data_IF_910129571769
#
_entry.id   IF_910129571769
#
_cell.length_a   1.000
_cell.length_b   1.000
_cell.length_c   1.000
_cell.angle_alpha   90.00
_cell.angle_beta   90.00
_cell.angle_gamma   90.00
#
_symmetry.space_group_name_H-M   'P 1'
#
loop_
_entity.id
_entity.type
_entity.pdbx_description
1 polymer ?
#
# COMPACT_ATOMS: atom_id res chain seq x y z
N UNK A 1 55.81 6.35 10.81
CA UNK A 1 54.49 6.81 12.14
C UNK A 1 54.26 8.05 10.80
N UNK A 2 52.74 7.59 10.39
CA UNK A 2 52.03 7.54 9.64
C UNK A 2 50.59 7.89 10.41
N UNK A 3 50.21 9.51 11.09
CA UNK A 3 48.84 9.75 11.80
C UNK A 3 47.67 9.78 10.79
N UNK A 4 46.53 8.70 10.76
CA UNK A 4 45.51 9.27 10.07
C UNK A 4 44.47 10.44 10.92
N UNK A 5 44.05 10.85 10.36
CA UNK A 5 43.06 12.10 10.84
C UNK A 5 42.21 11.20 11.24
N UNK A 6 41.19 11.68 12.63
CA UNK A 6 40.13 10.81 13.17
C UNK A 6 39.20 11.22 12.18
N UNK A 7 37.81 9.95 12.45
CA UNK A 7 36.12 9.88 12.37
C UNK A 7 35.25 10.90 13.32
N UNK A 8 35.22 11.83 13.22
CA UNK A 8 34.22 13.01 13.52
C UNK A 8 32.84 12.18 14.03
N UNK A 9 32.58 11.67 14.79
CA UNK A 9 31.54 11.23 15.47
C UNK A 9 30.55 11.93 16.38
N UNK A 10 30.05 12.95 15.11
CA UNK A 10 28.96 13.95 15.53
C UNK A 10 27.11 13.74 15.39
N UNK A 11 27.31 12.27 15.67
CA UNK A 11 25.89 11.63 15.91
C UNK A 11 24.97 10.95 17.10
N UNK A 12 25.50 12.38 18.32
CA UNK A 12 24.49 11.93 19.30
C UNK A 12 23.33 13.11 19.23
N UNK A 13 22.35 12.83 18.56
CA UNK A 13 20.95 13.66 19.02
C UNK A 13 20.23 13.09 20.38
N UNK A 14 19.65 14.14 21.58
CA UNK A 14 19.39 13.22 22.44
C UNK A 14 17.47 12.79 22.29
N UNK A 15 17.01 11.89 22.83
CA UNK A 15 16.14 11.83 23.48
C UNK A 15 14.99 12.50 22.48
N UNK A 16 14.58 11.34 22.14
CA UNK A 16 13.07 10.94 21.97
C UNK A 16 12.86 9.72 21.06
N UNK A 17 12.58 8.15 21.33
CA UNK A 17 12.80 7.28 20.81
C UNK A 17 12.11 6.69 19.82
N UNK A 18 11.69 7.27 18.57
CA UNK A 18 11.35 6.23 17.57
C UNK A 18 11.86 4.89 17.32
N UNK A 19 11.24 3.93 17.90
CA UNK A 19 11.05 2.71 17.94
C UNK A 19 11.37 2.01 16.71
N UNK A 20 11.76 2.41 15.16
CA UNK A 20 12.43 1.98 14.09
C UNK A 20 12.81 0.96 13.76
N UNK A 21 13.51 0.52 14.78
CA UNK A 21 15.03 -0.49 14.67
C UNK A 21 14.90 -1.60 14.88
N UNK A 22 14.58 -2.97 14.33
CA UNK A 22 14.61 -4.05 14.68
C UNK A 22 14.22 -5.73 13.88
N UNK A 23 13.58 -5.15 13.17
CA UNK A 23 13.23 -5.82 11.58
C UNK A 23 13.87 -6.13 10.39
N UNK A 24 14.48 -7.09 10.29
CA UNK A 24 14.90 -7.66 9.48
C UNK A 24 14.20 -8.11 7.60
N UNK A 25 14.75 -6.76 6.65
CA UNK A 25 13.49 -6.85 5.50
C UNK A 25 13.65 -5.26 4.59
N UNK A 26 13.74 -3.32 5.52
CA UNK A 26 13.53 -2.58 5.32
C UNK A 26 14.82 -2.07 4.10
N UNK A 27 13.96 -2.49 2.51
CA UNK A 27 14.50 -1.96 1.46
C UNK A 27 14.12 -1.11 1.85
N UNK A 28 14.82 -0.04 1.95
CA UNK A 28 14.75 1.61 1.77
C UNK A 28 15.07 2.10 0.98
N UNK A 29 14.41 2.29 -0.47
CA UNK A 29 14.44 2.90 -1.91
C UNK A 29 13.74 4.09 -1.60
N UNK A 30 14.50 5.77 -1.97
CA UNK A 30 13.80 6.92 -1.66
C UNK A 30 12.96 7.50 -2.87
N UNK A 31 12.06 7.58 -2.21
CA UNK A 31 10.88 7.92 -3.53
C UNK A 31 9.94 8.59 -2.73
N UNK A 32 9.23 9.91 -4.29
CA UNK A 32 8.26 10.70 -3.66
C UNK A 32 7.10 10.04 -3.36
N UNK A 33 6.27 10.50 -2.42
CA UNK A 33 5.01 10.22 -2.44
C UNK A 33 4.16 9.55 -3.24
N UNK A 34 4.00 10.19 -4.53
CA UNK A 34 3.39 9.68 -6.06
C UNK A 34 4.10 8.38 -6.31
N UNK A 35 5.27 8.40 -6.22
CA UNK A 35 6.05 7.49 -7.25
C UNK A 35 6.03 5.88 -5.87
N UNK A 36 6.17 6.12 -4.75
CA UNK A 36 5.70 4.76 -4.21
C UNK A 36 4.38 4.54 -4.03
N UNK A 37 3.17 4.85 -3.93
CA UNK A 37 2.26 4.67 -4.27
C UNK A 37 1.69 4.12 -5.92
N UNK A 38 2.36 4.91 -6.90
CA UNK A 38 2.71 4.24 -8.08
C UNK A 38 3.17 2.54 -8.45
N UNK A 39 4.33 2.31 -7.36
CA UNK A 39 4.79 1.27 -7.40
C UNK A 39 4.48 0.29 -6.81
N UNK A 40 3.75 0.35 -5.98
CA UNK A 40 2.39 -0.23 -5.48
C UNK A 40 1.35 -0.76 -6.58
N UNK A 41 0.77 0.04 -6.60
CA UNK A 41 -0.63 0.34 -7.95
C UNK A 41 -0.05 -0.86 -9.37
N UNK A 42 1.10 -0.43 -9.58
CA UNK A 42 1.62 -1.00 -11.01
C UNK A 42 2.21 -2.34 -10.47
N UNK A 43 2.78 -2.68 -9.32
CA UNK A 43 3.49 -4.14 -8.97
C UNK A 43 1.99 -4.69 -8.91
N UNK A 44 0.81 -4.26 -8.92
CA UNK A 44 -0.52 -5.39 -8.22
C UNK A 44 -0.92 -5.28 -9.86
N UNK A 45 -0.92 -4.43 -10.69
CA UNK A 45 -1.61 -4.88 -12.01
C UNK A 45 -0.95 -5.92 -12.93
N UNK A 46 0.61 -5.44 -12.69
CA UNK A 46 1.57 -6.34 -13.56
C UNK A 46 1.47 -8.34 -12.31
N UNK A 47 1.19 -8.06 -11.33
CA UNK A 47 1.37 -9.58 -10.75
C UNK A 47 0.01 -10.37 -11.05
N UNK A 48 -1.09 -9.26 -11.48
CA UNK A 48 -2.41 -10.03 -11.84
C UNK A 48 -2.09 -10.31 -13.14
N UNK A 49 -1.51 -9.66 -14.10
CA UNK A 49 -1.60 -10.26 -15.41
C UNK A 49 -0.51 -11.53 -15.73
N UNK A 50 0.52 -11.26 -15.14
CA UNK A 50 1.56 -12.62 -14.86
C UNK A 50 0.88 -13.57 -14.08
N UNK A 51 -0.13 -13.65 -13.24
CA UNK A 51 -0.42 -14.85 -13.16
C UNK A 51 -1.65 -15.55 -13.79
N UNK A 52 -2.14 -14.63 -14.39
CA UNK A 52 -3.39 -15.30 -15.72
C UNK A 52 -2.57 -16.06 -16.22
N UNK A 53 -1.83 -15.04 -17.59
CA UNK A 53 -0.83 -16.11 -18.60
C UNK A 53 -0.26 -17.33 -17.90
N UNK A 54 0.02 -17.41 -16.27
CA UNK A 54 0.23 -18.97 -15.75
C UNK A 54 -0.77 -19.55 -16.01
N UNK A 55 -1.96 -19.09 -15.95
CA UNK A 55 -3.13 -19.77 -15.94
C UNK A 55 -3.62 -20.57 -17.18
N UNK A 56 -2.71 -19.59 -18.62
CA UNK A 56 -3.15 -20.06 -19.72
C UNK A 56 -4.34 -19.26 -19.84
N UNK A 57 -4.46 -18.48 -19.15
CA UNK A 57 -5.61 -17.20 -20.01
C UNK A 57 -4.81 -16.30 -20.55
N UNK A 58 -4.97 -16.51 -22.14
CA UNK A 58 -4.44 -15.14 -23.08
C UNK A 58 -5.05 -14.10 -22.76
N UNK A 59 -4.85 -13.03 -21.75
CA UNK A 59 -5.74 -11.68 -21.65
C UNK A 59 -5.22 -10.85 -22.23
N UNK A 60 -6.39 -10.40 -23.71
CA UNK A 60 -5.77 -9.53 -24.12
C UNK A 60 -6.32 -8.10 -23.19
N UNK A 61 -5.26 -6.99 -23.09
CA UNK A 61 -5.33 -5.77 -22.26
C UNK A 61 -6.48 -5.37 -22.63
N UNK A 62 -7.23 -5.41 -23.60
CA UNK A 62 -8.76 -4.93 -23.81
C UNK A 62 -9.85 -5.40 -24.01
N UNK A 63 -10.03 -6.71 -23.08
CA UNK A 63 -10.72 -7.87 -23.14
C UNK A 63 -12.22 -6.98 -22.33
N UNK A 64 -13.34 -6.65 -23.03
CA UNK A 64 -14.29 -6.34 -22.10
C UNK A 64 -14.56 -7.38 -21.17
N UNK A 65 -14.03 -8.60 -20.94
CA UNK A 65 -14.94 -9.91 -19.97
C UNK A 65 -14.51 -9.43 -19.05
N UNK A 66 -15.54 -9.86 -17.54
CA UNK A 66 -15.59 -9.84 -16.44
C UNK A 66 -14.57 -10.64 -15.97
N UNK A 67 -13.72 -10.78 -14.94
CA UNK A 67 -12.47 -11.42 -14.54
C UNK A 67 -11.34 -11.66 -15.29
N UNK A 68 -11.06 -10.79 -16.03
CA UNK A 68 -10.27 -10.63 -16.80
C UNK A 68 -8.99 -9.25 -16.35
N UNK A 69 -9.51 -8.88 -15.67
CA UNK A 69 -8.90 -7.69 -14.89
C UNK A 69 -8.66 -7.35 -13.40
N UNK A 70 -7.51 -7.23 -12.99
CA UNK A 70 -7.33 -6.49 -11.77
C UNK A 70 -8.16 -5.91 -11.31
N UNK A 71 -8.91 -6.26 -9.65
CA UNK A 71 -9.94 -5.37 -9.47
C UNK A 71 -8.91 -4.58 -7.83
N UNK A 72 -9.39 -3.12 -7.83
CA UNK A 72 -8.92 -2.95 -6.87
C UNK A 72 -10.34 -2.01 -5.82
N UNK A 73 -9.76 -2.22 -4.26
CA UNK A 73 -10.55 -1.88 -3.91
C UNK A 73 -9.90 -0.36 -2.76
N UNK A 74 -10.70 0.99 -2.58
CA UNK A 74 -9.94 2.04 -2.32
C UNK A 74 -11.30 2.82 -1.77
N UNK A 75 -11.23 4.11 -0.95
CA UNK A 75 -11.73 5.10 -0.22
C UNK A 75 -12.52 6.24 -1.60
N UNK A 76 -13.37 7.03 -0.87
CA UNK A 76 -13.32 8.11 -1.78
C UNK A 76 -12.73 9.69 -1.40
N UNK A 77 -12.13 9.45 -0.47
CA UNK A 77 -11.36 10.50 0.28
C UNK A 77 -9.55 10.11 0.26
N UNK A 78 -9.37 9.66 -0.61
CA UNK A 78 -7.78 9.40 -0.88
C UNK A 78 -7.38 10.41 -1.15
N UNK A 79 -5.82 10.80 -0.98
CA UNK A 79 -5.06 11.57 -1.77
C UNK A 79 -4.59 11.23 -3.21
N UNK A 80 -4.84 12.34 -4.41
CA UNK A 80 -4.59 12.62 -5.30
C UNK A 80 -3.88 11.63 -6.33
N UNK A 81 -2.43 11.27 -5.19
CA UNK A 81 -1.33 10.33 -5.38
C UNK A 81 -1.94 9.45 -5.27
N UNK A 82 -3.32 8.71 -4.79
CA UNK A 82 -4.14 6.95 -4.88
C UNK A 82 -4.79 7.31 -5.95
N UNK A 83 -5.64 8.00 -5.53
CA UNK A 83 -6.96 8.51 -6.54
C UNK A 83 -6.53 8.73 -8.00
N UNK A 84 -6.07 9.62 -8.59
CA UNK A 84 -5.63 9.75 -9.84
C UNK A 84 -5.06 8.50 -10.39
N UNK A 85 -4.34 7.70 -10.25
CA UNK A 85 -3.45 6.40 -10.78
C UNK A 85 -4.71 5.61 -11.24
N UNK A 86 -5.40 5.65 -9.96
CA UNK A 86 -7.07 4.71 -9.92
C UNK A 86 -7.49 4.89 -10.91
N UNK A 87 -7.80 6.13 -11.27
CA UNK A 87 -8.94 6.17 -12.09
C UNK A 87 -8.43 6.25 -13.36
N UNK A 88 -7.16 7.38 -13.51
CA UNK A 88 -6.55 6.63 -14.95
C UNK A 88 -6.43 4.76 -15.04
N UNK A 89 -6.34 4.12 -14.30
CA UNK A 89 -6.22 2.41 -14.62
C UNK A 89 -7.79 1.83 -14.85
N UNK A 90 -8.40 2.90 -14.82
CA UNK A 90 -10.30 2.83 -15.10
C UNK A 90 -10.62 3.00 -16.54
N UNK A 91 -10.46 4.86 -16.57
CA UNK A 91 -10.31 5.11 -18.09
C UNK A 91 -9.66 4.41 -19.36
N UNK A 92 -8.34 4.05 -18.78
CA UNK A 92 -7.33 2.95 -19.90
C UNK A 92 -8.24 1.51 -20.26
N UNK A 93 -8.74 1.06 -19.31
CA UNK A 93 -9.45 -0.39 -19.11
C UNK A 93 -8.61 -1.45 -18.42
N UNK A 94 -7.30 -0.90 -18.05
CA UNK A 94 -6.59 -1.69 -17.31
C UNK A 94 -6.67 -2.44 -15.96
N UNK A 95 -7.64 -1.23 -15.57
CA UNK A 95 -8.26 -2.14 -13.97
C UNK A 95 -10.06 -1.73 -14.14
N UNK A 96 -10.73 -2.85 -12.98
CA UNK A 96 -11.76 -2.05 -12.07
C UNK A 96 -11.67 -1.54 -10.95
N UNK A 97 -11.78 -0.46 -10.42
CA UNK A 97 -11.69 0.27 -9.32
C UNK A 97 -13.06 0.25 -8.12
N UNK A 98 -13.49 -0.21 -7.26
CA UNK A 98 -14.55 0.32 -6.61
C UNK A 98 -14.14 1.36 -5.13
N UNK A 99 -14.43 2.42 -5.38
CA UNK A 99 -14.02 3.56 -4.80
C UNK A 99 -15.31 3.43 -3.18
N UNK A 100 -15.01 2.61 -2.47
CA UNK A 100 -16.12 2.83 -1.53
C UNK A 100 -16.32 4.38 -0.10
N UNK A 101 -17.79 4.54 -0.33
CA UNK A 101 -17.89 6.18 0.28
C UNK A 101 -17.42 5.74 1.53
N UNK A 102 -16.94 6.59 2.07
CA UNK A 102 -17.09 7.03 3.61
C UNK A 102 -18.19 7.10 4.65
N UNK A 103 -18.54 6.56 5.73
CA UNK A 103 -19.70 7.08 6.40
C UNK A 103 -19.93 8.63 6.65
N UNK A 104 -20.92 9.47 6.27
CA UNK A 104 -21.41 10.37 6.34
C UNK A 104 -21.23 11.05 7.74
N UNK A 105 -21.32 9.93 8.78
CA UNK A 105 -21.23 10.12 10.14
C UNK A 105 -20.21 10.41 11.00
N UNK A 106 -19.25 9.40 10.89
CA UNK A 106 -18.05 9.55 11.23
C UNK A 106 -16.63 9.69 10.35
N UNK A 107 -16.61 9.74 8.98
CA UNK A 107 -15.67 10.24 7.92
C UNK A 107 -14.80 9.13 7.58
N UNK A 108 -15.26 7.37 8.11
CA UNK A 108 -14.61 6.68 7.88
C UNK A 108 -15.10 5.53 7.00
N UNK A 109 -13.80 5.06 6.49
CA UNK A 109 -13.82 3.94 5.69
C UNK A 109 -14.93 2.56 6.33
N UNK A 110 -16.15 2.29 6.20
CA UNK A 110 -16.34 0.92 7.32
C UNK A 110 -15.65 -0.03 6.91
N UNK A 111 -15.58 -0.95 7.47
CA UNK A 111 -14.73 -2.20 7.15
C UNK A 111 -15.77 -3.04 7.00
N UNK A 112 -16.97 -2.99 6.96
CA UNK A 112 -17.99 -4.09 6.11
C UNK A 112 -18.28 -3.69 4.71
N UNK A 113 -17.83 -2.45 4.20
CA UNK A 113 -18.16 -1.98 3.15
C UNK A 113 -17.06 -1.94 2.21
N UNK A 114 -16.38 -1.97 2.98
CA UNK A 114 -14.58 -2.87 2.03
C UNK A 114 -14.58 -3.91 1.98
N UNK A 115 -15.29 -4.98 2.41
CA UNK A 115 -15.36 -6.33 2.51
C UNK A 115 -16.26 -6.97 1.44
N UNK A 116 -17.32 -5.70 1.54
CA UNK A 116 -18.44 -6.55 0.67
C UNK A 116 -18.28 -5.91 -1.13
N UNK A 117 -17.12 -5.50 -1.00
CA UNK A 117 -16.77 -4.92 -2.12
C UNK A 117 -15.72 -5.95 -3.12
N UNK A 118 -15.40 -6.52 -1.83
CA UNK A 118 -14.33 -7.82 -2.55
C UNK A 118 -14.84 -8.98 -3.53
N UNK A 119 -14.22 -9.00 -4.62
CA UNK A 119 -14.48 -9.33 -6.00
C UNK A 119 -13.29 -10.67 -6.10
N UNK A 120 -13.72 -11.78 -6.52
CA UNK A 120 -12.51 -12.92 -7.33
C UNK A 120 -11.04 -12.27 -7.65
N UNK A 121 -11.58 -10.94 -8.29
CA UNK A 121 -10.50 -10.30 -9.09
C UNK A 121 -9.47 -9.67 -8.64
N UNK A 122 -10.35 -9.25 -6.71
CA UNK A 122 -9.74 -8.43 -5.93
C UNK A 122 -7.61 -8.55 -5.45
N UNK A 123 -7.28 -7.51 -6.06
CA UNK A 123 -5.83 -7.97 -5.39
C UNK A 123 -5.09 -6.75 -4.86
N UNK A 124 -6.06 -5.45 -4.23
CA UNK A 124 -5.12 -4.65 -3.01
C UNK A 124 -6.39 -3.65 -2.87
N UNK A 125 -6.24 -3.96 -1.25
CA UNK A 125 -7.33 -2.75 -1.16
C UNK A 125 -6.14 -1.95 -0.45
N UNK A 126 -6.16 -0.73 -0.76
CA UNK A 126 -5.81 0.52 -0.01
C UNK A 126 -6.50 1.89 0.06
N UNK A 127 -6.05 1.82 1.50
CA UNK A 127 -6.84 2.71 2.43
C UNK A 127 -5.58 3.99 2.97
N UNK A 128 -5.84 4.70 2.93
CA UNK A 128 -4.85 5.98 4.01
C UNK A 128 -5.31 5.79 5.42
N UNK A 129 -4.11 5.70 6.32
CA UNK A 129 -4.13 5.42 7.69
C UNK A 129 -4.60 6.42 8.59
N UNK A 130 -4.74 8.12 8.06
CA UNK A 130 -5.24 9.64 8.23
C UNK A 130 -5.43 9.90 7.06
N UNK A 131 -6.72 10.41 7.17
CA UNK A 131 -7.11 11.73 6.42
C UNK A 131 -6.24 13.17 6.14
N UNK A 132 -6.12 13.90 5.37
CA UNK A 132 -5.54 14.77 5.32
C UNK A 132 -6.27 16.46 5.61
N UNK A 133 -7.18 16.06 4.94
CA UNK A 133 -8.41 17.24 5.51
C UNK A 133 -9.18 17.06 6.75
N UNK A 134 -9.39 15.99 7.20
CA UNK A 134 -10.07 15.99 8.72
C UNK A 134 -9.42 15.35 9.78
N UNK A 135 -8.49 14.58 9.34
CA UNK A 135 -7.41 13.83 10.54
C UNK A 135 -8.16 12.48 11.12
N UNK A 136 -9.01 12.33 10.55
CA UNK A 136 -9.71 11.25 10.99
C UNK A 136 -8.75 9.80 10.13
N UNK A 137 -8.87 9.04 11.48
CA UNK A 137 -8.54 7.64 11.07
C UNK A 137 -8.94 6.76 10.58
N UNK A 138 -9.14 5.38 9.89
CA UNK A 138 -9.19 4.89 8.91
C UNK A 138 -9.11 2.99 9.75
N UNK A 139 -9.67 2.18 9.80
CA UNK A 139 -9.88 1.43 10.75
C UNK A 139 -8.66 0.13 9.99
N UNK A 140 -7.82 0.50 9.61
CA UNK A 140 -6.32 -0.10 9.17
C UNK A 140 -6.08 -1.73 9.68
N UNK A 141 -6.07 -1.25 10.86
CA UNK A 141 -5.79 -2.84 11.62
C UNK A 141 -6.85 -4.12 11.35
N UNK A 142 -8.07 -3.74 11.47
CA UNK A 142 -9.43 -4.27 11.39
C UNK A 142 -9.60 -4.88 9.99
N UNK A 143 -9.12 -3.90 9.09
CA UNK A 143 -9.28 -4.45 7.69
C UNK A 143 -8.30 -5.23 7.06
N UNK A 144 -7.26 -4.92 7.37
CA UNK A 144 -6.40 -5.97 7.79
C UNK A 144 -6.12 -7.34 7.99
N UNK A 145 -6.53 -7.33 9.23
CA UNK A 145 -7.20 -8.76 9.78
C UNK A 145 -8.15 -9.27 9.14
N UNK A 146 -9.36 -9.01 8.79
CA UNK A 146 -10.65 -9.23 8.06
C UNK A 146 -10.20 -10.22 6.94
N UNK A 147 -9.69 -9.44 6.17
CA UNK A 147 -8.47 -9.90 4.72
C UNK A 147 -7.85 -10.69 5.00
N UNK A 148 -6.99 -10.58 5.76
CA UNK A 148 -6.29 -11.72 6.00
C UNK A 148 -7.23 -13.37 6.22
N UNK A 149 -8.34 -12.90 7.16
CA UNK A 149 -9.08 -13.97 7.58
C UNK A 149 -9.75 -14.87 6.27
N UNK A 150 -10.38 -13.45 5.31
CA UNK A 150 -10.73 -13.68 4.02
C UNK A 150 -9.86 -14.22 3.03
N UNK A 151 -8.67 -14.17 2.98
CA UNK A 151 -7.48 -14.83 1.79
C UNK A 151 -7.35 -16.18 2.60
N UNK A 152 -8.15 -17.05 3.75
CA UNK A 152 -7.98 -18.31 3.85
C UNK A 152 -9.03 -18.81 3.11
N UNK A 153 -9.96 -18.19 3.28
CA UNK A 153 -11.28 -18.70 2.23
C UNK A 153 -10.98 -18.65 0.97
N UNK A 154 -10.51 -17.56 0.49
CA UNK A 154 -9.91 -17.44 -1.09
C UNK A 154 -8.79 -18.33 -1.38
N UNK A 155 -7.59 -18.89 -0.55
CA UNK A 155 -7.08 -19.86 -0.79
C UNK A 155 -7.51 -21.31 -1.00
N UNK A 156 -8.60 -21.59 -0.12
CA UNK A 156 -8.98 -22.66 -0.37
C UNK A 156 -10.02 -22.97 -1.75
N UNK A 157 -10.33 -21.70 -2.16
CA UNK A 157 -11.21 -21.88 -3.22
C UNK A 157 -10.23 -21.52 -4.61
N UNK A 158 -8.28 -21.83 -4.28
CA UNK A 158 -7.49 -21.11 -5.78
C UNK A 158 -7.50 -20.18 -6.03
N UNK A 159 -8.45 -18.77 -5.09
CA UNK A 159 -8.45 -17.38 -5.90
C UNK A 159 -6.81 -16.94 -4.94
N UNK A 160 -6.33 -15.58 -5.65
CA UNK A 160 -5.41 -15.16 -5.08
C UNK A 160 -5.85 -14.42 -4.00
N UNK A 161 -4.62 -13.69 -3.02
CA UNK A 161 -4.80 -13.18 -2.01
C UNK A 161 -4.80 -11.82 -1.75
N UNK A 162 -5.69 -11.62 -1.72
CA UNK A 162 -5.68 -9.91 -1.64
C UNK A 162 -5.12 -9.07 -0.68
N UNK A 163 -4.21 -8.01 -1.26
CA UNK A 163 -3.14 -7.51 -0.56
C UNK A 163 -3.67 -6.33 -0.04
N UNK A 164 -2.98 -5.68 1.51
CA UNK A 164 -3.27 -4.01 1.65
C UNK A 164 -2.48 -3.61 1.86
N UNK A 165 -2.48 -2.32 1.39
CA UNK A 165 -1.48 -0.74 1.28
C UNK A 165 -2.45 -0.14 2.56
N UNK A 166 -1.18 1.26 2.66
CA UNK A 166 -1.73 1.98 4.03
C UNK A 166 -1.08 3.14 3.32
N UNK A 167 -1.68 4.86 2.94
CA UNK A 167 -0.78 5.61 2.92
C UNK A 167 -0.71 6.11 4.39
N UNK A 168 0.39 5.97 4.95
CA UNK A 168 0.95 6.75 6.23
C UNK A 168 1.24 8.09 6.53
N UNK A 169 0.97 8.68 5.10
CA UNK A 169 1.73 10.14 4.76
C UNK A 169 1.66 10.93 6.52
N UNK A 170 0.18 10.96 6.73
CA UNK A 170 -0.41 11.90 7.71
C UNK A 170 -0.54 11.53 9.02
N UNK A 171 -0.09 10.11 9.37
CA UNK A 171 -0.20 9.53 10.58
C UNK A 171 1.39 9.52 11.27
N UNK A 172 2.35 9.21 9.98
CA UNK A 172 3.83 9.11 11.12
C UNK A 172 3.56 10.42 11.74
N UNK A 173 4.91 10.38 12.69
CA UNK A 173 4.73 11.65 13.42
C UNK A 173 4.35 11.83 14.50
N UNK A 174 2.98 11.71 14.37
CA UNK A 174 1.96 12.43 14.89
C UNK A 174 1.15 11.17 15.71
N UNK A 175 1.23 10.13 15.03
CA UNK A 175 1.13 8.70 16.33
C UNK A 175 1.85 8.03 15.97
N UNK A 176 1.54 6.26 16.93
CA UNK A 176 2.58 5.27 16.85
C UNK A 176 1.98 4.82 15.46
N UNK A 177 2.66 4.15 14.41
CA UNK A 177 2.54 3.66 13.20
C UNK A 177 3.62 2.35 13.55
N UNK A 178 2.61 1.44 13.85
CA UNK A 178 3.71 -0.05 13.56
C UNK A 178 2.81 -1.29 12.67
N UNK A 179 4.06 -1.88 11.94
CA UNK A 179 3.56 -2.27 10.26
C UNK A 179 2.80 -3.84 11.23
N UNK A 180 3.63 -4.23 12.25
CA UNK A 180 2.89 -5.66 12.75
C UNK A 180 1.32 -4.85 13.32
N UNK A 181 1.07 -3.89 14.52
CA UNK A 181 0.00 -3.61 14.28
C UNK A 181 -0.86 -3.36 13.30
N UNK A 182 -1.03 -2.89 12.37
CA UNK A 182 -1.59 -2.54 11.65
C UNK A 182 -1.72 -3.66 10.32
N UNK A 183 -1.04 -4.85 9.97
CA UNK A 183 -0.63 -6.00 9.72
C UNK A 183 -1.31 -5.98 8.23
N UNK A 184 -0.37 -4.77 7.59
CA UNK A 184 -0.39 -4.23 6.20
C UNK A 184 0.66 -4.75 5.35
N UNK A 185 0.31 -5.12 3.94
CA UNK A 185 1.73 -5.67 3.46
C UNK A 185 2.33 -4.29 3.08
N UNK A 186 1.51 -3.62 2.38
CA UNK A 186 2.92 -2.21 2.28
C UNK A 186 2.15 -0.88 3.15
N UNK A 187 3.41 -0.08 2.93
CA UNK A 187 2.92 1.77 3.78
C UNK A 187 4.00 2.27 3.30
N UNK A 188 3.18 3.70 2.97
CA UNK A 188 3.74 4.72 2.30
C UNK A 188 4.39 5.30 3.35
N UNK A 189 5.34 5.82 3.20
CA UNK A 189 6.10 6.75 3.96
C UNK A 189 6.69 8.40 2.84
N UNK A 190 6.27 9.24 3.49
CA UNK A 190 6.37 11.13 3.11
C UNK A 190 7.32 12.00 4.50
N UNK A 191 8.37 11.87 4.06
CA UNK A 191 9.51 12.51 5.01
C UNK A 191 9.23 13.90 5.54
N UNK A 192 8.80 15.15 4.47
CA UNK A 192 8.11 16.58 4.92
C UNK A 192 6.79 16.07 5.69
N UNK A 193 6.60 15.08 6.07
CA UNK A 193 4.99 15.14 6.32
C UNK A 193 5.15 14.81 8.12
N UNK A 194 6.61 14.65 8.83
CA UNK A 194 7.23 14.38 10.06
C UNK A 194 8.01 15.24 10.09
N UNK A 195 8.64 16.07 9.57
CA UNK A 195 9.80 16.94 9.68
C UNK A 195 11.20 16.29 9.08
N UNK A 196 11.28 15.33 8.00
CA UNK A 196 12.04 14.93 7.18
C UNK A 196 12.15 15.76 6.18
N UNK A 197 13.31 15.34 4.88
CA UNK A 197 13.25 16.31 3.82
C UNK A 197 12.29 15.86 3.06
N UNK A 198 12.42 16.02 1.94
CA UNK A 198 11.78 15.62 1.05
C UNK A 198 11.69 14.59 -0.07
N UNK A 199 11.63 13.22 0.42
CA UNK A 199 11.72 12.10 0.66
C UNK A 199 10.70 10.91 0.52
N UNK A 200 10.25 9.96 0.71
CA UNK A 200 10.02 8.99 1.09
C UNK A 200 10.45 8.10 0.95
N UNK A 201 9.82 6.57 1.37
CA UNK A 201 9.85 5.13 1.14
C UNK A 201 8.81 4.51 1.05
N UNK A 202 8.65 3.75 1.15
CA UNK A 202 7.68 2.62 1.03
C UNK A 202 8.22 0.97 1.56
N UNK A 203 7.20 0.77 2.78
CA UNK A 203 7.11 -0.53 3.07
C UNK A 203 6.77 -1.66 2.69
N UNK A 204 7.20 -2.69 2.59
CA UNK A 204 6.61 -3.96 1.86
C UNK A 204 7.16 -5.15 2.86
N UNK A 205 5.84 -6.08 3.27
CA UNK A 205 6.56 -7.31 4.08
C UNK A 205 7.08 -8.29 3.29
N UNK A 206 8.40 -8.42 3.79
CA UNK A 206 8.85 -9.54 3.12
C UNK A 206 9.12 -9.75 1.45
N UNK A 207 9.61 -8.14 0.69
CA UNK A 207 9.84 -8.57 -0.44
C UNK A 207 10.16 -9.38 -1.28
N UNK A 208 9.52 -10.01 -2.02
CA UNK A 208 10.25 -10.74 -3.22
C UNK A 208 10.15 -12.00 -2.50
N UNK A 209 9.14 -12.53 -1.60
CA UNK A 209 9.05 -13.73 -0.80
C UNK A 209 7.52 -13.96 -0.48
N UNK A 210 7.22 -13.06 0.47
CA UNK A 210 5.64 -13.14 0.73
C UNK A 210 4.48 -12.02 -0.29
N UNK A 211 5.55 -10.74 -0.68
CA UNK A 211 5.19 -9.85 -1.14
C UNK A 211 5.67 -9.20 -2.17
N UNK A 212 4.59 -9.31 -3.71
CA UNK A 212 5.04 -9.02 -4.81
C UNK A 212 5.69 -7.81 -4.93
N UNK A 213 6.57 -7.46 -5.64
CA UNK A 213 7.65 -5.77 -6.09
C UNK A 213 8.15 -5.50 -7.24
N UNK A 214 7.41 -4.98 -8.32
CA UNK A 214 7.75 -5.21 -9.51
C UNK A 214 8.60 -3.81 -9.92
N UNK A 215 9.64 -3.47 -10.26
CA UNK A 215 10.25 -2.25 -10.62
C UNK A 215 9.29 -1.25 -11.67
N UNK A 216 9.14 -0.13 -11.64
CA UNK A 216 8.69 0.87 -12.76
C UNK A 216 10.04 1.22 -13.64
N UNK A 217 10.42 1.06 -15.25
CA UNK A 217 11.06 1.36 -15.67
C UNK A 217 10.49 2.71 -16.06
N UNK A 218 11.32 4.11 -15.89
CA UNK A 218 11.01 4.99 -16.29
C UNK A 218 12.03 5.42 -18.14
#
# INVERSE_FOLDING_TARGET
SSSEPGQDDRWKAPGHHLHFWGHRGLQQKVWPRLKSNNLVIHSMVRCFHEQQTLKGNMVDQHSPEEGTRPHFITCTVEHDSIRLPLEHLVENQMAEVTFVPVSKVNGQAEVEDILAAVRPTTCLVTIMLANNETGVIMPVSEISRRIKALNQIRAASGLPRVLVHTDAAQALGKRRVDVEDLGVDFLTIVGHKFYGPRIGALYVRGVGKLTPLYPMLF
#
